data_IF_739551805617
#
_entry.id   IF_739551805617
#
_cell.length_a   1.000
_cell.length_b   1.000
_cell.length_c   1.000
_cell.angle_alpha   90.00
_cell.angle_beta   90.00
_cell.angle_gamma   90.00
#
_symmetry.space_group_name_H-M   'P 1'
#
loop_
_entity.id
_entity.type
_entity.pdbx_description
1 polymer ?
#
# COMPACT_ATOMS: atom_id res chain seq x y z
N UNK A 1 13.20 20.86 90.78
CA UNK A 1 12.47 19.51 89.77
C UNK A 1 11.95 20.54 88.77
N UNK A 2 12.07 20.47 87.54
CA UNK A 2 12.06 21.06 86.70
C UNK A 2 11.90 20.34 85.06
N UNK A 3 10.79 19.85 84.73
CA UNK A 3 10.90 18.63 83.53
C UNK A 3 11.01 19.34 82.08
N UNK A 4 11.44 18.50 81.45
CA UNK A 4 12.32 19.20 80.17
C UNK A 4 11.03 17.99 79.35
N UNK A 5 10.15 19.06 78.49
CA UNK A 5 9.06 18.97 77.68
C UNK A 5 9.59 18.94 76.39
N UNK A 6 10.11 18.61 75.72
CA UNK A 6 10.97 18.18 74.10
C UNK A 6 9.44 18.31 73.07
N UNK A 7 9.01 19.53 72.37
CA UNK A 7 8.33 19.67 71.63
C UNK A 7 8.62 19.07 70.08
N UNK A 8 8.52 17.58 69.37
CA UNK A 8 8.99 17.78 68.11
C UNK A 8 8.81 19.20 67.08
N UNK A 9 9.49 19.46 66.22
CA UNK A 9 9.68 20.13 65.24
C UNK A 9 9.02 19.62 64.33
N UNK A 10 7.71 19.98 63.68
CA UNK A 10 7.43 19.68 62.32
C UNK A 10 7.75 20.27 60.62
N UNK A 11 8.36 19.46 60.49
CA UNK A 11 9.23 19.06 59.47
C UNK A 11 8.60 19.16 57.75
N UNK A 12 8.27 20.51 57.82
CA UNK A 12 8.34 21.24 56.65
C UNK A 12 8.95 20.89 55.49
N UNK A 13 8.33 20.00 54.15
CA UNK A 13 8.77 19.73 53.58
C UNK A 13 9.59 20.64 52.30
N UNK A 14 10.63 21.05 51.74
CA UNK A 14 11.08 22.00 51.02
C UNK A 14 10.42 22.08 49.44
N UNK A 15 9.84 22.81 49.54
CA UNK A 15 9.20 22.99 48.16
C UNK A 15 10.12 23.49 47.36
N UNK A 16 10.20 22.28 46.21
CA UNK A 16 11.15 22.14 45.40
C UNK A 16 10.47 23.58 44.11
N UNK A 17 11.56 24.37 43.59
CA UNK A 17 11.33 25.42 42.91
C UNK A 17 10.64 24.87 41.37
N UNK A 18 9.75 25.65 41.05
CA UNK A 18 8.73 26.24 40.22
C UNK A 18 9.67 26.32 38.30
N UNK A 19 10.48 25.93 38.21
CA UNK A 19 11.78 26.03 37.14
C UNK A 19 11.69 24.90 36.22
N UNK A 20 11.32 23.79 36.54
CA UNK A 20 11.83 22.84 35.51
C UNK A 20 10.16 23.03 34.23
N UNK A 21 9.21 23.37 35.31
CA UNK A 21 7.66 23.34 34.43
C UNK A 21 7.62 24.57 33.69
N UNK A 22 8.52 25.71 33.70
CA UNK A 22 8.40 26.46 33.03
C UNK A 22 9.30 26.42 31.68
N UNK A 23 10.45 26.34 32.09
CA UNK A 23 10.97 25.34 30.63
C UNK A 23 10.89 24.11 29.84
N UNK A 24 10.21 23.66 30.38
CA UNK A 24 9.35 22.24 30.11
C UNK A 24 8.48 22.96 29.09
N UNK A 25 7.46 24.01 29.55
CA UNK A 25 6.54 24.60 29.07
C UNK A 25 6.68 25.63 27.76
N UNK A 26 7.68 26.33 27.89
CA UNK A 26 8.71 26.91 26.95
C UNK A 26 9.42 26.20 25.87
N UNK A 27 9.84 25.43 26.12
CA UNK A 27 9.92 24.18 25.06
C UNK A 27 9.31 23.58 24.14
N UNK A 28 7.85 23.38 24.63
CA UNK A 28 6.75 23.06 24.44
C UNK A 28 6.17 23.87 23.30
N UNK A 29 6.39 25.23 24.02
CA UNK A 29 5.26 26.22 23.37
C UNK A 29 6.18 26.58 22.11
N UNK A 30 7.71 26.49 21.96
CA UNK A 30 8.72 26.63 20.90
C UNK A 30 8.50 25.57 20.15
N UNK A 31 8.65 24.13 20.21
CA UNK A 31 7.75 23.26 19.39
C UNK A 31 6.37 23.52 18.72
N UNK A 32 5.52 23.84 20.15
CA UNK A 32 4.21 24.20 19.18
C UNK A 32 4.35 25.08 17.87
N UNK A 33 5.16 26.04 18.37
CA UNK A 33 5.72 27.11 16.77
C UNK A 33 5.89 26.23 15.55
N UNK A 34 6.70 25.14 15.48
CA UNK A 34 6.96 24.30 14.85
C UNK A 34 6.05 23.30 14.14
N UNK A 35 4.88 23.46 15.10
CA UNK A 35 3.93 22.24 14.69
C UNK A 35 3.42 22.61 13.04
N UNK A 36 3.03 23.44 12.79
CA UNK A 36 2.89 23.49 10.98
C UNK A 36 4.12 22.83 9.94
N UNK A 37 5.29 22.93 10.23
CA UNK A 37 6.44 22.58 9.64
C UNK A 37 6.11 20.80 10.09
N UNK A 38 5.74 20.75 11.05
CA UNK A 38 5.65 19.06 11.57
C UNK A 38 4.85 18.40 10.81
N UNK A 39 3.73 18.79 10.59
CA UNK A 39 2.55 18.88 9.85
C UNK A 39 2.45 18.49 8.52
N UNK A 40 3.48 19.31 7.80
CA UNK A 40 3.83 19.25 6.42
C UNK A 40 5.16 18.29 6.06
N UNK A 41 6.01 18.23 7.15
CA UNK A 41 6.80 16.75 7.05
C UNK A 41 6.35 15.35 7.23
N UNK A 42 5.09 15.52 7.59
CA UNK A 42 4.50 14.10 8.46
C UNK A 42 4.13 13.64 6.52
N UNK A 43 4.28 14.16 5.63
CA UNK A 43 3.62 13.17 4.23
C UNK A 43 4.64 12.07 4.15
N UNK A 44 5.65 11.78 4.85
CA UNK A 44 6.62 10.97 4.17
C UNK A 44 6.69 9.87 5.55
N UNK A 45 7.54 8.61 5.27
CA UNK A 45 7.81 7.29 5.66
C UNK A 45 7.55 7.51 6.98
N UNK A 46 7.42 6.13 7.66
CA UNK A 46 7.01 6.01 9.10
C UNK A 46 8.18 6.37 10.15
N UNK A 47 9.81 6.36 9.34
CA UNK A 47 11.28 6.27 10.68
C UNK A 47 11.12 7.89 9.98
N UNK A 48 11.14 8.44 8.99
CA UNK A 48 11.30 10.10 8.75
C UNK A 48 10.54 10.89 9.44
N UNK A 49 9.06 10.42 9.71
CA UNK A 49 8.14 10.92 10.45
C UNK A 49 8.56 11.00 11.75
N UNK A 50 9.18 10.36 12.91
CA UNK A 50 9.92 10.24 14.14
C UNK A 50 11.70 10.81 14.02
N UNK A 51 12.13 11.21 12.98
CA UNK A 51 13.20 11.49 13.02
C UNK A 51 14.47 10.64 13.79
N UNK A 52 13.90 9.57 14.16
CA UNK A 52 15.18 8.43 14.30
C UNK A 52 16.26 7.66 13.41
N UNK A 53 17.49 7.62 14.13
CA UNK A 53 18.46 6.85 13.28
C UNK A 53 18.25 5.72 13.28
N UNK A 54 18.45 4.87 12.01
CA UNK A 54 18.62 3.28 11.87
C UNK A 54 18.93 2.41 13.59
N UNK A 55 18.38 1.54 13.78
CA UNK A 55 18.54 0.67 15.14
C UNK A 55 17.91 1.16 16.45
N UNK A 56 17.12 2.34 16.40
CA UNK A 56 16.63 2.81 17.46
C UNK A 56 15.67 1.59 18.41
N UNK A 57 15.77 1.83 19.80
CA UNK A 57 15.48 0.22 20.55
C UNK A 57 13.38 0.62 19.87
N UNK A 58 12.93 -0.10 20.38
CA UNK A 58 11.40 0.21 20.57
C UNK A 58 10.72 0.80 21.52
N UNK A 59 11.65 1.26 23.02
CA UNK A 59 11.28 2.00 23.68
C UNK A 59 11.37 3.09 23.49
N UNK A 60 12.63 3.85 22.51
CA UNK A 60 12.45 5.17 22.35
C UNK A 60 11.82 5.62 21.09
N UNK A 61 11.08 4.65 20.27
CA UNK A 61 9.85 4.95 19.24
C UNK A 61 8.65 5.39 20.03
N UNK A 62 8.45 4.32 21.37
CA UNK A 62 6.96 4.48 22.00
C UNK A 62 7.59 6.06 22.72
N UNK A 63 8.63 6.32 23.28
CA UNK A 63 8.95 7.57 23.40
C UNK A 63 8.60 8.73 22.67
N UNK A 64 9.20 8.74 21.22
CA UNK A 64 9.30 9.65 20.39
C UNK A 64 7.77 9.67 20.45
N UNK A 65 6.77 8.44 19.87
CA UNK A 65 5.84 8.79 19.76
C UNK A 65 4.90 9.17 20.54
N UNK A 66 4.88 9.21 21.82
CA UNK A 66 4.01 9.76 22.97
C UNK A 66 4.05 11.40 22.81
N UNK A 67 5.26 11.63 22.92
CA UNK A 67 5.98 13.18 22.64
C UNK A 67 5.13 13.95 21.50
N UNK A 68 5.30 13.47 20.42
CA UNK A 68 4.92 13.83 19.05
C UNK A 68 3.28 13.88 19.27
N UNK A 69 2.61 12.55 19.51
CA UNK A 69 0.91 12.42 19.54
C UNK A 69 0.42 13.76 20.51
N UNK A 70 1.32 14.39 21.52
CA UNK A 70 0.57 15.37 22.64
C UNK A 70 0.86 16.46 21.77
N UNK A 71 1.69 16.91 21.45
CA UNK A 71 2.10 18.13 20.12
C UNK A 71 0.54 17.87 19.47
N UNK A 72 0.06 16.97 18.53
CA UNK A 72 -0.30 16.76 17.57
C UNK A 72 -1.66 16.19 17.81
N UNK A 73 -2.32 16.26 19.04
CA UNK A 73 -3.56 16.04 19.90
C UNK A 73 -4.87 16.41 18.79
N UNK A 74 -5.53 16.38 18.40
CA UNK A 74 -6.92 17.02 17.61
C UNK A 74 -7.11 17.75 18.73
N UNK A 75 -7.67 17.04 20.07
CA UNK A 75 -8.48 17.77 21.22
C UNK A 75 -7.53 19.25 21.60
N UNK A 76 -6.33 19.16 21.35
CA UNK A 76 -5.65 20.20 22.06
C UNK A 76 -5.19 20.85 20.79
N UNK A 77 -5.36 21.01 20.06
CA UNK A 77 -4.51 21.93 18.80
C UNK A 77 -6.02 22.50 17.91
N UNK A 78 -6.06 23.46 17.83
CA UNK A 78 -6.96 24.08 16.85
C UNK A 78 -6.72 23.89 14.96
N UNK A 79 -6.05 23.44 14.75
CA UNK A 79 -5.43 23.05 13.43
C UNK A 79 -6.24 22.04 12.55
N UNK A 80 -6.76 22.28 11.49
CA UNK A 80 -7.80 21.09 11.04
C UNK A 80 -7.08 19.74 10.20
N UNK A 81 -5.55 20.24 10.33
CA UNK A 81 -4.69 19.52 9.92
C UNK A 81 -4.01 18.04 10.64
N UNK A 82 -4.36 18.55 12.18
CA UNK A 82 -4.03 17.79 13.04
C UNK A 82 -4.34 16.42 13.62
N UNK A 83 -5.65 16.01 13.18
CA UNK A 83 -6.58 14.69 12.92
C UNK A 83 -5.70 13.71 11.78
N UNK A 84 -5.55 14.27 10.75
CA UNK A 84 -4.70 13.35 9.80
C UNK A 84 -3.30 13.25 10.07
N UNK A 85 -2.35 14.41 10.73
CA UNK A 85 -1.41 14.11 11.30
C UNK A 85 -0.87 13.35 12.48
N UNK A 86 -1.94 13.12 13.15
CA UNK A 86 -2.06 11.88 14.32
C UNK A 86 -1.87 10.56 13.93
N UNK A 87 -2.89 10.43 12.93
CA UNK A 87 -3.56 9.25 12.35
C UNK A 87 -2.05 8.57 11.90
N UNK A 88 -1.70 9.51 10.52
CA UNK A 88 -0.19 9.08 9.63
C UNK A 88 0.68 9.00 10.96
N UNK A 89 1.12 9.58 12.11
CA UNK A 89 2.28 9.23 13.53
C UNK A 89 1.83 7.81 13.69
N UNK A 90 0.31 7.81 14.08
CA UNK A 90 0.31 6.38 14.64
C UNK A 90 0.23 5.35 13.37
N UNK A 91 -0.04 5.24 12.18
CA UNK A 91 0.12 4.29 11.51
C UNK A 91 1.87 3.93 11.50
N UNK A 92 2.52 5.21 11.49
CA UNK A 92 4.41 5.45 11.27
C UNK A 92 4.61 4.37 12.80
N UNK A 93 4.19 4.58 13.79
CA UNK A 93 4.50 4.03 15.08
C UNK A 93 3.81 2.55 14.82
N UNK A 94 2.60 1.79 14.46
CA UNK A 94 2.68 0.76 13.65
C UNK A 94 3.29 0.15 13.52
N UNK A 95 3.89 0.75 11.97
CA UNK A 95 4.88 0.31 10.81
C UNK A 95 5.91 -0.20 11.39
N UNK A 96 7.12 0.63 12.35
CA UNK A 96 7.99 1.16 12.70
C UNK A 96 7.70 -0.28 14.06
N UNK A 97 7.18 -0.70 14.65
CA UNK A 97 6.62 -1.78 15.64
C UNK A 97 6.56 -3.02 14.93
N UNK A 98 6.59 -3.22 13.44
CA UNK A 98 6.47 -4.70 13.17
C UNK A 98 7.63 -4.92 12.34
N UNK A 99 8.85 -5.95 12.98
CA UNK A 99 10.10 -6.51 12.83
C UNK A 99 10.24 -6.26 11.00
N UNK A 100 9.12 -6.49 10.23
CA UNK A 100 9.19 -7.07 8.74
C UNK A 100 9.43 -5.58 7.75
N UNK A 101 8.81 -4.44 8.98
CA UNK A 101 8.82 -3.80 8.03
C UNK A 101 9.98 -2.75 8.36
N UNK A 102 10.30 -3.19 9.72
CA UNK A 102 11.40 -2.40 9.95
C UNK A 102 12.88 -2.79 9.00
N UNK A 103 13.05 -4.21 9.13
CA UNK A 103 14.16 -5.07 8.39
C UNK A 103 13.99 -4.01 6.76
N UNK A 104 12.80 -3.89 6.05
CA UNK A 104 12.87 -3.50 5.04
C UNK A 104 13.26 -1.74 5.06
N UNK A 105 12.91 -1.15 6.15
CA UNK A 105 13.53 0.04 5.96
C UNK A 105 15.26 0.22 6.27
N UNK A 106 15.37 -0.73 7.53
CA UNK A 106 16.91 -0.72 7.56
C UNK A 106 17.77 -1.27 6.39
N UNK A 107 17.33 -1.86 5.41
CA UNK A 107 17.73 -2.42 4.26
C UNK A 107 17.76 -1.29 3.27
N UNK A 108 16.52 -0.43 3.09
CA UNK A 108 16.19 0.99 2.17
C UNK A 108 17.72 1.85 2.60
N UNK A 109 17.18 2.11 4.03
CA UNK A 109 18.74 3.20 4.66
C UNK A 109 19.86 2.73 4.03
N UNK A 110 20.47 1.21 4.65
CA UNK A 110 21.56 0.91 3.88
C UNK A 110 21.58 1.12 2.25
N UNK A 111 20.68 0.63 1.65
CA UNK A 111 20.98 0.68 -0.02
C UNK A 111 21.00 1.92 -0.42
N UNK A 112 20.44 3.21 0.24
CA UNK A 112 20.38 5.10 0.02
C UNK A 112 21.93 5.23 0.74
N UNK A 113 22.60 4.34 1.43
CA UNK A 113 23.78 5.36 2.13
C UNK A 113 25.05 4.56 0.61
N UNK A 114 25.00 3.98 0.42
CA UNK A 114 25.42 2.53 -0.63
C UNK A 114 25.81 3.80 -1.85
N UNK A 115 24.51 4.11 -2.06
CA UNK A 115 24.08 4.68 -3.30
C UNK A 115 24.82 6.35 -3.33
N UNK A 116 24.51 6.70 -2.53
CA UNK A 116 24.83 8.59 -2.02
C UNK A 116 26.83 7.77 -2.14
N UNK A 117 27.62 6.57 -1.42
CA UNK A 117 28.88 6.88 -1.48
C UNK A 117 29.04 6.39 -2.97
N UNK A 118 28.19 5.59 -3.82
CA UNK A 118 28.78 5.72 -5.06
C UNK A 118 28.38 7.00 -6.33
N UNK A 119 27.73 7.37 -5.66
CA UNK A 119 27.16 8.58 -6.87
C UNK A 119 28.45 9.72 -6.40
N UNK A 120 28.74 10.14 -5.07
CA UNK A 120 29.69 10.68 -4.84
C UNK A 120 31.37 10.16 -4.77
N UNK A 121 31.23 8.93 -5.36
CA UNK A 121 32.43 7.82 -5.66
C UNK A 121 33.34 8.30 -3.93
N UNK A 122 32.58 7.97 -2.74
CA UNK A 122 33.22 7.98 -1.80
C UNK A 122 33.73 7.00 -1.64
N UNK A 123 34.50 6.55 -0.52
CA UNK A 123 34.64 4.87 0.37
C UNK A 123 34.48 4.94 1.81
N UNK A 124 33.81 4.11 2.11
CA UNK A 124 33.09 3.68 3.62
C UNK A 124 33.97 5.04 4.94
N UNK A 125 35.02 5.00 4.73
CA UNK A 125 36.10 5.56 5.54
C UNK A 125 36.47 7.20 5.53
N UNK A 126 35.28 7.71 3.70
CA UNK A 126 35.67 9.13 3.62
C UNK A 126 35.05 10.08 4.85
N UNK A 127 35.63 11.12 4.94
CA UNK A 127 35.44 12.10 6.24
C UNK A 127 34.22 12.62 6.37
N UNK A 128 33.55 12.91 4.85
CA UNK A 128 32.04 13.50 4.52
C UNK A 128 31.34 12.66 5.17
N UNK A 129 31.31 11.10 5.46
CA UNK A 129 30.16 10.22 5.84
C UNK A 129 29.82 10.68 7.46
N UNK A 130 30.81 12.05 8.21
CA UNK A 130 30.46 11.99 9.32
C UNK A 130 29.76 12.99 9.24
N UNK A 131 29.41 14.00 8.31
CA UNK A 131 29.24 15.61 8.45
C UNK A 131 27.68 15.64 8.14
N UNK A 132 27.30 16.78 9.04
CA UNK A 132 25.57 16.80 8.91
C UNK A 132 24.84 16.77 7.60
N UNK A 133 25.74 17.51 7.01
CA UNK A 133 25.87 17.25 5.46
C UNK A 133 25.13 16.01 4.86
N UNK A 134 25.94 15.50 5.17
CA UNK A 134 25.79 13.78 4.57
C UNK A 134 24.57 13.09 5.30
N UNK A 135 24.26 13.72 6.70
CA UNK A 135 23.30 12.99 7.40
C UNK A 135 22.03 13.44 6.51
N UNK A 136 21.94 14.70 5.96
CA UNK A 136 21.05 15.19 5.62
C UNK A 136 20.33 14.80 4.21
N UNK A 137 21.87 14.54 3.29
CA UNK A 137 21.82 14.35 1.82
C UNK A 137 21.54 12.23 2.09
N UNK A 138 21.51 11.83 3.36
CA UNK A 138 21.22 10.64 3.34
C UNK A 138 19.84 10.21 3.73
N UNK A 139 19.63 10.76 4.80
CA UNK A 139 17.80 11.42 4.76
C UNK A 139 16.89 11.33 3.52
N UNK A 140 17.41 12.35 2.75
CA UNK A 140 16.87 12.69 1.27
C UNK A 140 16.90 11.16 0.56
N UNK A 141 18.16 11.06 0.17
CA UNK A 141 18.05 9.72 -0.46
C UNK A 141 17.49 8.47 0.07
N UNK A 142 17.36 8.02 1.39
CA UNK A 142 16.60 7.26 2.26
C UNK A 142 14.91 7.50 1.22
N UNK A 143 14.62 8.81 1.41
CA UNK A 143 13.37 8.99 1.29
C UNK A 143 12.58 8.44 -0.06
N UNK A 144 13.93 8.88 -1.03
CA UNK A 144 14.03 8.55 -2.81
C UNK A 144 13.77 7.17 -2.69
N UNK A 145 14.90 6.61 -2.08
CA UNK A 145 14.79 4.97 -2.66
C UNK A 145 13.40 4.18 -1.68
N UNK A 146 12.79 4.94 -0.85
CA UNK A 146 11.74 4.04 -0.11
C UNK A 146 10.69 4.47 -1.16
N UNK A 147 10.33 5.51 -2.19
CA UNK A 147 9.33 5.81 -2.87
C UNK A 147 9.50 4.87 -3.96
N UNK A 148 11.07 4.97 -4.72
CA UNK A 148 11.13 4.02 -5.74
C UNK A 148 10.81 2.40 -5.25
N UNK A 149 11.21 2.21 -4.09
CA UNK A 149 10.80 0.71 -3.96
C UNK A 149 9.11 0.60 -3.85
N UNK A 150 8.34 1.16 -3.23
CA UNK A 150 6.66 1.57 -3.33
C UNK A 150 6.27 1.30 -4.94
N UNK A 151 7.25 2.35 -5.38
CA UNK A 151 6.45 2.99 -6.66
C UNK A 151 7.05 1.19 -7.88
N UNK A 152 7.86 0.64 -7.51
CA UNK A 152 8.50 -1.02 -7.97
C UNK A 152 7.44 -1.68 -7.82
N UNK A 153 6.93 -2.09 -6.28
CA UNK A 153 6.16 -2.72 -5.79
C UNK A 153 4.76 -2.62 -6.78
N UNK A 154 3.88 -1.59 -6.52
CA UNK A 154 3.12 -1.39 -7.18
C UNK A 154 3.16 -1.72 -8.86
N UNK A 155 4.46 -1.13 -9.75
CA UNK A 155 4.10 -1.97 -10.88
C UNK A 155 4.14 -3.36 -11.32
N UNK A 156 4.82 -3.71 -9.75
CA UNK A 156 5.03 -5.10 -10.41
C UNK A 156 3.65 -6.01 -9.61
N UNK A 157 2.56 -5.36 -8.84
CA UNK A 157 1.15 -6.04 -8.72
C UNK A 157 0.69 -5.83 -9.37
N UNK A 158 0.26 -4.58 -9.91
CA UNK A 158 -0.26 -4.47 -11.46
C UNK A 158 0.24 -5.29 -12.80
N UNK A 159 0.65 -5.18 -13.00
CA UNK A 159 1.63 -5.83 -13.85
C UNK A 159 0.88 -7.81 -13.28
N UNK A 160 1.18 -8.59 -12.22
CA UNK A 160 0.73 -9.81 -11.96
C UNK A 160 -0.39 -9.57 -11.81
N UNK A 161 -1.38 -8.74 -12.00
CA UNK A 161 -2.99 -8.56 -11.46
C UNK A 161 -3.55 -8.72 -12.99
N UNK A 162 -2.70 -8.21 -14.09
CA UNK A 162 -3.38 -7.79 -15.19
C UNK A 162 -2.84 -9.53 -16.12
N UNK A 163 -2.04 -10.25 -15.69
CA UNK A 163 -0.47 -11.31 -16.27
C UNK A 163 -2.05 -11.97 -15.91
N UNK A 164 -2.94 -12.22 -14.61
CA UNK A 164 -4.01 -13.20 -14.07
C UNK A 164 -5.02 -13.24 -14.56
N UNK A 165 -5.13 -11.84 -14.87
CA UNK A 165 -6.55 -11.82 -15.49
C UNK A 165 -6.93 -12.09 -17.19
N UNK A 166 -5.13 -12.27 -17.95
CA UNK A 166 -5.00 -12.24 -18.86
C UNK A 166 -5.37 -14.12 -19.09
N UNK A 167 -4.65 -14.97 -17.89
CA UNK A 167 -4.49 -16.05 -17.51
C UNK A 167 -6.00 -16.51 -17.65
N UNK A 168 -7.04 -16.18 -16.72
CA UNK A 168 -8.26 -16.43 -16.29
C UNK A 168 -9.10 -16.18 -17.43
N UNK A 169 -8.88 -15.17 -18.45
CA UNK A 169 -9.63 -15.01 -19.60
C UNK A 169 -9.60 -15.93 -20.40
N UNK A 170 -8.06 -16.40 -20.81
CA UNK A 170 -8.14 -17.10 -21.74
C UNK A 170 -8.80 -18.99 -21.21
N UNK A 171 -8.39 -19.57 -19.66
CA UNK A 171 -9.06 -20.28 -19.36
C UNK A 171 -10.24 -20.51 -19.54
N UNK A 172 -11.53 -19.21 -19.14
CA UNK A 172 -12.72 -19.05 -19.13
C UNK A 172 -13.25 -19.65 -21.22
N UNK A 173 -12.44 -18.78 -21.69
CA UNK A 173 -12.44 -18.90 -23.14
C UNK A 173 -12.73 -20.31 -23.89
N UNK A 174 -11.52 -21.04 -22.96
CA UNK A 174 -11.16 -22.41 -23.72
C UNK A 174 -12.15 -23.43 -22.84
N UNK A 175 -12.98 -23.01 -21.74
CA UNK A 175 -13.85 -23.77 -20.94
C UNK A 175 -15.33 -23.64 -21.97
N UNK A 176 -15.51 -22.00 -22.14
CA UNK A 176 -16.58 -21.98 -22.74
C UNK A 176 -16.71 -22.74 -24.62
N UNK A 177 -15.47 -22.41 -24.57
CA UNK A 177 -14.90 -23.43 -26.17
C UNK A 177 -15.46 -24.84 -26.11
N UNK A 178 -14.98 -25.69 -25.43
CA UNK A 178 -15.22 -26.60 -24.43
C UNK A 178 -16.70 -26.92 -24.59
N UNK A 179 -17.49 -25.71 -24.04
CA UNK A 179 -18.83 -26.26 -23.45
C UNK A 179 -19.81 -25.97 -24.99
N UNK A 180 -18.86 -25.41 -25.75
CA UNK A 180 -20.29 -25.27 -26.98
C UNK A 180 -19.73 -26.16 -28.39
N UNK A 181 -18.39 -26.61 -28.34
CA UNK A 181 -18.71 -27.94 -28.78
C UNK A 181 -19.49 -28.85 -28.47
N UNK A 182 -19.32 -29.36 -26.88
CA UNK A 182 -20.15 -30.59 -26.26
C UNK A 182 -21.58 -30.06 -27.15
N UNK A 183 -21.96 -28.90 -26.32
CA UNK A 183 -23.67 -28.45 -26.65
C UNK A 183 -23.64 -28.74 -28.24
N UNK A 184 -23.08 -28.20 -29.05
CA UNK A 184 -23.28 -28.62 -30.67
C UNK A 184 -22.88 -29.89 -31.23
N UNK A 185 -22.14 -30.75 -30.35
CA UNK A 185 -22.21 -32.62 -31.08
C UNK A 185 -23.26 -32.56 -29.93
N UNK A 186 -23.69 -32.76 -29.09
CA UNK A 186 -24.89 -33.53 -28.71
C UNK A 186 -26.48 -32.42 -29.59
N UNK A 187 -26.90 -31.23 -29.86
CA UNK A 187 -27.45 -30.84 -31.18
C UNK A 187 -27.53 -31.70 -32.16
N UNK A 188 -26.08 -31.83 -32.69
CA UNK A 188 -26.29 -32.31 -33.61
C UNK A 188 -26.65 -33.79 -33.72
N UNK A 189 -26.06 -34.81 -32.49
CA UNK A 189 -27.02 -35.71 -31.84
C UNK A 189 -28.29 -36.04 -32.15
N UNK A 190 -28.81 -35.60 -31.48
CA UNK A 190 -30.66 -35.11 -31.19
C UNK A 190 -31.35 -34.71 -32.57
N UNK A 191 -30.38 -33.87 -33.85
CA UNK A 191 -31.06 -33.86 -34.52
C UNK A 191 -30.64 -34.83 -36.10
N UNK A 192 -30.20 -36.34 -35.55
CA UNK A 192 -29.64 -36.88 -36.61
C UNK A 192 -30.85 -37.79 -37.15
N UNK A 193 -32.16 -38.18 -36.25
CA UNK A 193 -32.69 -38.99 -36.83
C UNK A 193 -33.49 -38.62 -37.63
N UNK A 194 -33.51 -37.19 -37.83
CA UNK A 194 -34.46 -36.14 -38.35
C UNK A 194 -33.83 -35.75 -39.44
N UNK A 195 -32.61 -35.57 -39.55
CA UNK A 195 -31.62 -35.55 -40.76
C UNK A 195 -31.90 -37.27 -41.99
N UNK A 196 -31.73 -37.89 -40.61
CA UNK A 196 -31.73 -39.44 -41.54
C UNK A 196 -33.15 -39.90 -42.09
N UNK A 197 -34.33 -39.27 -41.73
CA UNK A 197 -35.37 -39.45 -42.29
C UNK A 197 -35.50 -38.60 -43.98
N UNK A 198 -35.51 -37.04 -43.21
CA UNK A 198 -35.03 -36.00 -44.46
C UNK A 198 -34.56 -36.53 -45.12
N UNK A 199 -33.13 -37.04 -45.30
CA UNK A 199 -32.33 -38.10 -46.08
C UNK A 199 -32.94 -39.06 -46.94
N UNK A 200 -33.61 -40.07 -46.00
CA UNK A 200 -33.90 -41.19 -46.95
C UNK A 200 -35.49 -40.64 -47.26
N UNK A 201 -36.27 -39.69 -47.02
CA UNK A 201 -37.38 -39.27 -47.87
C UNK A 201 -36.92 -38.30 -49.42
N UNK A 202 -35.90 -37.75 -49.24
CA UNK A 202 -34.77 -37.15 -50.45
C UNK A 202 -34.49 -38.08 -51.39
N UNK A 203 -34.06 -39.32 -51.09
CA UNK A 203 -33.48 -40.89 -51.90
C UNK A 203 -34.90 -41.10 -52.29
N UNK A 204 -35.69 -41.30 -51.77
CA UNK A 204 -37.12 -41.84 -52.12
C UNK A 204 -37.45 -40.99 -53.57
N UNK A 205 -37.20 -39.48 -53.08
CA UNK A 205 -37.75 -38.45 -54.33
C UNK A 205 -37.11 -38.78 -55.48
N UNK A 206 -35.72 -39.35 -55.07
CA UNK A 206 -34.76 -39.49 -56.10
C UNK A 206 -35.29 -40.42 -57.08
N UNK A 207 -35.24 -41.94 -56.68
CA UNK A 207 -35.88 -42.99 -57.25
C UNK A 207 -37.18 -43.18 -57.57
N UNK A 208 -37.96 -41.66 -57.14
CA UNK A 208 -39.49 -41.82 -58.09
C UNK A 208 -39.54 -40.78 -58.85
N UNK A 209 -38.07 -40.38 -58.93
CA UNK A 209 -37.79 -39.03 -60.17
C UNK A 209 -37.31 -39.49 -61.65
N UNK A 210 -37.44 -41.39 -62.14
CA UNK A 210 -37.29 -41.59 -63.40
C UNK A 210 -38.78 -41.27 -64.08
N UNK A 211 -39.66 -40.36 -63.85
CA UNK A 211 -40.53 -40.11 -64.61
C UNK A 211 -41.55 -39.25 -64.37
N UNK A 212 -42.05 -38.06 -65.44
CA UNK A 212 -43.26 -36.74 -65.18
C UNK A 212 -43.03 -36.01 -64.11
N UNK A 213 -43.03 -35.06 -65.13
CA UNK A 213 -43.41 -33.79 -65.07
C UNK A 213 -43.87 -33.02 -63.59
N UNK A 214 -43.71 -31.84 -63.58
CA UNK A 214 -44.34 -30.42 -63.96
C UNK A 214 -43.72 -29.36 -62.53
N UNK A 215 -42.98 -28.29 -63.66
CA UNK A 215 -42.66 -27.01 -62.81
C UNK A 215 -44.04 -26.37 -61.83
N UNK A 216 -43.13 -26.08 -60.93
CA UNK A 216 -43.67 -24.53 -60.29
C UNK A 216 -43.00 -23.69 -60.08
N UNK A 217 -43.03 -22.72 -61.00
CA UNK A 217 -42.21 -21.73 -61.01
C UNK A 217 -41.90 -20.76 -59.58
N UNK A 218 -40.88 -20.56 -59.47
CA UNK A 218 -40.54 -19.87 -57.98
C UNK A 218 -40.36 -18.53 -58.53
N UNK A 219 -41.45 -17.86 -57.76
CA UNK A 219 -41.71 -16.47 -57.83
C UNK A 219 -40.16 -15.62 -57.42
N UNK A 220 -39.75 -15.28 -57.69
CA UNK A 220 -38.54 -14.37 -57.86
C UNK A 220 -38.97 -12.79 -56.68
N UNK A 221 -38.47 -13.02 -55.27
CA UNK A 221 -38.69 -12.20 -54.44
C UNK A 221 -37.52 -10.82 -54.73
N UNK A 222 -38.34 -9.98 -54.93
CA UNK A 222 -37.05 -8.54 -55.64
C UNK A 222 -36.43 -8.24 -53.98
N UNK A 223 -34.92 -7.80 -54.22
CA UNK A 223 -34.13 -7.70 -53.02
C UNK A 223 -34.95 -6.05 -52.71
N UNK A 224 -34.74 -5.93 -51.71
CA UNK A 224 -35.18 -4.15 -50.55
C UNK A 224 -34.25 -4.01 -50.64
N UNK A 225 -33.46 -2.67 -51.42
CA UNK A 225 -32.48 -1.81 -51.19
C UNK A 225 -32.66 -1.17 -50.04
#
# INVERSE_FOLDING_TARGET
>A
MSGNDSKPAENKPAESEPVEDKDALDLLEAEAKEMPKLIASLRHSGSMLLDLQPGVPESDIKIVYRKKSLLIHPDKTKNPQAPEAFDRLKKAQTELMDEKHRERLDEAIADARMLLIRENKWTVDSPELKTEEFARMWRDKTREVLIDNEMRRKRQLKAQMQEEGREQRRAEAETEERKRKRQHEQDWEETRDQRIDSWRQFQKGKSSGGGGESGKKKKKLKPIG
#
